data_IF_423648792215
#
_entry.id   IF_423648792215
#
_cell.length_a   1.000
_cell.length_b   1.000
_cell.length_c   1.000
_cell.angle_alpha   90.00
_cell.angle_beta   90.00
_cell.angle_gamma   90.00
#
_symmetry.space_group_name_H-M   'P 1'
#
loop_
_entity.id
_entity.type
_entity.pdbx_description
1 polymer ?
2 non-polymer ?
3 water ?
#
# COMPACT_ATOMS: atom_id res chain seq x y z
N UNK A 1 2.77 6.05 -4.73
CA UNK A 1 4.19 6.52 -4.86
C UNK A 1 4.62 6.67 -6.32
N UNK A 2 4.19 5.75 -7.19
CA UNK A 2 4.56 5.68 -8.61
C UNK A 2 3.35 5.33 -9.45
N UNK A 3 3.51 5.18 -10.79
CA UNK A 3 2.40 4.88 -11.67
C UNK A 3 1.71 3.54 -11.34
N UNK A 4 2.41 2.59 -10.72
CA UNK A 4 1.80 1.32 -10.28
C UNK A 4 0.71 1.56 -9.25
N UNK A 5 1.05 2.27 -8.17
CA UNK A 5 0.14 2.63 -7.05
C UNK A 5 -0.99 3.56 -7.53
N UNK A 6 -0.70 4.40 -8.53
CA UNK A 6 -1.67 5.36 -9.12
C UNK A 6 -2.79 4.58 -9.82
N UNK A 7 -2.43 3.61 -10.64
CA UNK A 7 -3.45 2.78 -11.32
C UNK A 7 -4.29 2.04 -10.26
N UNK A 8 -3.65 1.32 -9.34
CA UNK A 8 -4.30 0.59 -8.22
C UNK A 8 -5.24 1.52 -7.44
N UNK A 9 -4.83 2.76 -7.11
CA UNK A 9 -5.67 3.69 -6.32
C UNK A 9 -6.93 4.04 -7.11
N UNK A 10 -6.77 4.22 -8.41
CA UNK A 10 -7.85 4.60 -9.33
C UNK A 10 -8.91 3.50 -9.35
N UNK A 11 -8.49 2.24 -9.19
CA UNK A 11 -9.42 1.08 -9.20
C UNK A 11 -10.11 1.03 -7.83
N UNK A 12 -9.33 1.13 -6.75
CA UNK A 12 -9.91 1.00 -5.40
C UNK A 12 -10.96 2.08 -5.16
N UNK A 13 -10.69 3.34 -5.51
CA UNK A 13 -11.53 4.49 -5.14
C UNK A 13 -12.92 4.43 -5.79
N UNK A 14 -13.04 3.81 -6.98
CA UNK A 14 -14.30 3.80 -7.75
C UNK A 14 -14.86 2.39 -7.92
N UNK A 15 -14.04 1.33 -7.78
CA UNK A 15 -14.50 -0.02 -8.24
C UNK A 15 -14.42 -1.06 -7.13
N UNK A 16 -14.39 -0.67 -5.85
CA UNK A 16 -14.42 -1.68 -4.76
C UNK A 16 -15.50 -1.29 -3.77
N UNK A 17 -16.10 -2.28 -3.13
CA UNK A 17 -17.01 -2.13 -1.96
C UNK A 17 -16.50 -3.12 -0.91
N UNK A 18 -16.91 -2.95 0.35
CA UNK A 18 -16.65 -3.95 1.42
C UNK A 18 -17.84 -4.92 1.42
N UNK A 19 -17.59 -6.19 1.12
CA UNK A 19 -18.60 -7.27 1.14
C UNK A 19 -18.46 -8.03 2.45
N UNK A 20 -19.58 -8.28 3.14
CA UNK A 20 -19.60 -9.06 4.41
C UNK A 20 -20.56 -10.24 4.22
N UNK A 21 -20.06 -11.46 4.41
CA UNK A 21 -20.87 -12.72 4.38
C UNK A 21 -20.79 -13.31 5.79
N UNK A 22 -21.25 -14.54 5.99
CA UNK A 22 -21.12 -15.23 7.30
C UNK A 22 -19.68 -15.73 7.45
N UNK A 23 -18.86 -15.64 6.38
CA UNK A 23 -17.46 -16.11 6.43
C UNK A 23 -16.49 -14.93 6.59
N UNK A 24 -16.99 -13.69 6.71
CA UNK A 24 -16.21 -12.50 7.09
C UNK A 24 -16.32 -11.37 6.08
N UNK A 25 -15.44 -10.37 6.23
CA UNK A 25 -15.31 -9.15 5.38
C UNK A 25 -14.31 -9.41 4.24
N UNK A 26 -14.69 -9.05 3.01
CA UNK A 26 -13.87 -9.24 1.79
C UNK A 26 -13.78 -7.92 1.00
N UNK A 27 -12.64 -7.64 0.41
CA UNK A 27 -12.52 -6.68 -0.74
C UNK A 27 -13.33 -7.30 -1.86
N UNK A 28 -14.16 -6.51 -2.54
CA UNK A 28 -15.04 -6.99 -3.63
C UNK A 28 -14.88 -6.00 -4.78
N UNK A 29 -14.42 -6.49 -5.93
CA UNK A 29 -14.20 -5.69 -7.15
C UNK A 29 -15.53 -5.59 -7.91
N UNK A 30 -16.02 -4.37 -8.10
CA UNK A 30 -17.13 -4.11 -9.05
C UNK A 30 -16.56 -3.98 -10.45
N UNK A 31 -17.15 -4.65 -11.44
CA UNK A 31 -16.58 -4.75 -12.83
C UNK A 31 -17.42 -3.90 -13.80
N UNK A 32 -18.76 -3.98 -13.72
CA UNK A 32 -19.68 -3.21 -14.60
C UNK A 32 -21.10 -3.37 -14.07
N UNK A 33 -21.98 -2.41 -14.42
CA UNK A 33 -23.41 -2.36 -13.99
C UNK A 33 -23.48 -2.74 -12.50
N UNK A 34 -24.14 -3.85 -12.14
CA UNK A 34 -24.30 -4.25 -10.72
C UNK A 34 -23.54 -5.55 -10.52
N UNK A 35 -22.56 -5.82 -11.37
CA UNK A 35 -21.84 -7.12 -11.41
C UNK A 35 -20.48 -6.92 -10.75
N UNK A 36 -20.16 -7.78 -9.76
CA UNK A 36 -18.92 -7.76 -8.94
C UNK A 36 -18.39 -9.19 -8.81
N UNK A 37 -17.15 -9.35 -8.33
CA UNK A 37 -16.49 -10.65 -8.05
C UNK A 37 -16.01 -10.73 -6.60
N UNK A 38 -15.86 -11.96 -6.14
CA UNK A 38 -15.44 -12.26 -4.75
C UNK A 38 -14.92 -13.69 -4.75
N UNK A 39 -13.92 -14.05 -3.92
CA UNK A 39 -13.49 -15.44 -3.82
C UNK A 39 -14.67 -16.37 -3.47
N UNK A 40 -14.72 -17.52 -4.13
CA UNK A 40 -15.79 -18.51 -3.91
C UNK A 40 -15.90 -18.91 -2.42
N UNK A 41 -14.78 -18.97 -1.69
CA UNK A 41 -14.76 -19.35 -0.25
C UNK A 41 -15.48 -18.29 0.64
N UNK A 42 -15.91 -17.15 0.10
CA UNK A 42 -16.81 -16.20 0.82
C UNK A 42 -18.20 -16.80 1.03
N UNK A 43 -18.57 -17.84 0.27
CA UNK A 43 -19.87 -18.54 0.37
C UNK A 43 -21.05 -17.56 0.33
N UNK A 44 -21.19 -16.83 -0.77
CA UNK A 44 -22.28 -15.84 -0.97
C UNK A 44 -23.64 -16.53 -0.92
N UNK A 45 -24.55 -16.04 -0.07
CA UNK A 45 -25.95 -16.48 0.01
C UNK A 45 -26.93 -15.56 -0.72
N UNK A 46 -28.18 -15.52 -0.26
CA UNK A 46 -29.32 -14.75 -0.84
C UNK A 46 -29.22 -13.27 -0.45
N UNK A 47 -28.57 -12.98 0.67
CA UNK A 47 -28.40 -11.63 1.25
C UNK A 47 -26.90 -11.46 1.51
N UNK A 48 -26.36 -10.29 1.23
CA UNK A 48 -24.95 -9.94 1.51
C UNK A 48 -24.95 -8.51 2.05
N UNK A 49 -23.96 -8.13 2.87
CA UNK A 49 -23.82 -6.71 3.29
C UNK A 49 -22.77 -6.05 2.41
N UNK A 50 -23.14 -4.89 1.83
CA UNK A 50 -22.27 -4.11 0.93
C UNK A 50 -22.08 -2.74 1.57
N UNK A 51 -20.89 -2.46 2.08
CA UNK A 51 -20.59 -1.18 2.78
C UNK A 51 -21.58 -1.06 3.93
N UNK A 52 -21.91 -2.18 4.58
CA UNK A 52 -22.83 -2.31 5.75
C UNK A 52 -24.30 -2.07 5.36
N UNK A 53 -24.67 -2.19 4.08
CA UNK A 53 -26.09 -2.09 3.64
C UNK A 53 -26.59 -3.49 3.28
N UNK A 54 -27.70 -3.91 3.87
CA UNK A 54 -28.29 -5.25 3.62
C UNK A 54 -28.70 -5.28 2.16
N UNK A 55 -28.14 -6.19 1.38
CA UNK A 55 -28.30 -6.19 -0.09
C UNK A 55 -28.79 -7.58 -0.54
N UNK A 56 -29.91 -7.63 -1.26
CA UNK A 56 -30.37 -8.87 -1.93
C UNK A 56 -29.38 -9.23 -3.05
N UNK A 57 -29.07 -10.50 -3.21
CA UNK A 57 -28.17 -11.03 -4.26
C UNK A 57 -29.08 -11.53 -5.39
N UNK A 58 -29.03 -10.91 -6.57
CA UNK A 58 -29.92 -11.23 -7.73
C UNK A 58 -29.45 -12.51 -8.43
N UNK A 59 -28.16 -12.81 -8.38
CA UNK A 59 -27.53 -13.98 -9.04
C UNK A 59 -26.13 -14.17 -8.46
N UNK A 60 -25.67 -15.39 -8.35
CA UNK A 60 -24.30 -15.69 -7.89
C UNK A 60 -23.85 -16.99 -8.54
N UNK A 61 -22.72 -16.94 -9.22
CA UNK A 61 -22.20 -18.07 -10.03
C UNK A 61 -20.73 -18.33 -9.71
N UNK A 62 -20.48 -19.52 -9.17
CA UNK A 62 -19.15 -20.05 -8.86
C UNK A 62 -18.52 -20.60 -10.14
N UNK A 63 -17.52 -19.91 -10.68
CA UNK A 63 -16.96 -20.26 -12.00
C UNK A 63 -16.10 -21.52 -11.88
N UNK A 64 -16.19 -22.37 -12.90
CA UNK A 64 -15.33 -23.55 -13.13
C UNK A 64 -14.88 -23.49 -14.60
N UNK A 65 -13.69 -23.98 -14.93
CA UNK A 65 -13.23 -24.03 -16.34
C UNK A 65 -13.89 -25.22 -17.04
N UNK A 66 -13.61 -25.42 -18.32
CA UNK A 66 -14.28 -26.47 -19.12
C UNK A 66 -13.72 -27.86 -18.79
N UNK A 67 -12.66 -27.99 -17.97
CA UNK A 67 -12.21 -29.30 -17.39
C UNK A 67 -13.03 -29.62 -16.15
N UNK A 68 -14.04 -28.80 -15.83
CA UNK A 68 -14.88 -28.85 -14.60
C UNK A 68 -13.99 -28.70 -13.35
N UNK A 69 -13.06 -27.76 -13.35
CA UNK A 69 -12.16 -27.49 -12.20
C UNK A 69 -12.47 -26.10 -11.65
N UNK A 70 -12.62 -26.00 -10.32
CA UNK A 70 -12.80 -24.73 -9.58
C UNK A 70 -11.90 -23.62 -10.16
N UNK A 71 -12.43 -22.40 -10.32
CA UNK A 71 -11.59 -21.20 -10.60
C UNK A 71 -11.50 -20.26 -9.38
N UNK A 72 -12.24 -20.54 -8.31
CA UNK A 72 -12.27 -19.75 -7.04
C UNK A 72 -12.81 -18.33 -7.21
N UNK A 73 -13.50 -18.06 -8.32
CA UNK A 73 -14.13 -16.73 -8.63
C UNK A 73 -15.66 -16.92 -8.62
N UNK A 74 -16.36 -16.17 -7.78
CA UNK A 74 -17.84 -16.08 -7.82
C UNK A 74 -18.19 -14.73 -8.46
N UNK A 75 -19.04 -14.77 -9.46
CA UNK A 75 -19.63 -13.54 -10.06
C UNK A 75 -20.96 -13.31 -9.37
N UNK A 76 -21.12 -12.12 -8.79
CA UNK A 76 -22.33 -11.68 -8.06
C UNK A 76 -22.99 -10.51 -8.79
N UNK A 77 -24.30 -10.60 -9.03
CA UNK A 77 -25.15 -9.44 -9.39
C UNK A 77 -25.87 -8.94 -8.13
N UNK A 78 -25.67 -7.67 -7.76
CA UNK A 78 -26.26 -7.04 -6.56
C UNK A 78 -27.53 -6.24 -6.89
N UNK A 79 -28.50 -6.32 -5.99
CA UNK A 79 -29.72 -5.45 -5.98
C UNK A 79 -29.36 -4.10 -5.38
N UNK A 80 -28.48 -3.39 -6.06
CA UNK A 80 -27.90 -2.11 -5.62
C UNK A 80 -28.50 -1.00 -6.49
N UNK A 81 -28.62 0.22 -5.93
CA UNK A 81 -29.33 1.33 -6.60
C UNK A 81 -28.33 2.11 -7.46
N UNK A 82 -27.10 1.64 -7.56
CA UNK A 82 -26.03 2.38 -8.28
C UNK A 82 -25.16 1.42 -9.08
N UNK A 83 -24.75 1.83 -10.28
CA UNK A 83 -23.85 1.05 -11.14
C UNK A 83 -22.38 1.36 -10.83
N UNK A 84 -21.53 0.37 -11.06
CA UNK A 84 -20.06 0.53 -11.10
C UNK A 84 -19.65 1.14 -12.44
N UNK A 85 -18.60 1.95 -12.39
CA UNK A 85 -17.78 2.29 -13.59
C UNK A 85 -17.40 1.01 -14.33
N UNK A 86 -17.65 0.96 -15.63
CA UNK A 86 -17.31 -0.22 -16.47
C UNK A 86 -15.79 -0.27 -16.65
N UNK A 87 -15.13 -1.26 -16.05
CA UNK A 87 -13.66 -1.47 -16.14
C UNK A 87 -13.32 -2.74 -16.92
N UNK A 88 -14.23 -3.23 -17.75
CA UNK A 88 -13.96 -4.48 -18.50
C UNK A 88 -12.81 -4.29 -19.51
N UNK A 89 -12.61 -3.09 -20.09
CA UNK A 89 -11.52 -2.82 -21.07
C UNK A 89 -10.13 -2.92 -20.40
N UNK A 90 -10.09 -3.01 -19.06
CA UNK A 90 -8.81 -3.19 -18.31
C UNK A 90 -8.54 -4.66 -18.02
N UNK A 91 -9.43 -5.59 -18.38
CA UNK A 91 -9.23 -7.04 -18.09
C UNK A 91 -8.39 -7.67 -19.19
N UNK A 92 -7.40 -8.53 -18.86
CA UNK A 92 -6.65 -9.25 -19.89
C UNK A 92 -7.54 -10.25 -20.63
N UNK A 93 -7.23 -10.53 -21.90
CA UNK A 93 -8.00 -11.49 -22.72
C UNK A 93 -7.43 -12.91 -22.64
N UNK A 94 -6.13 -13.05 -22.38
CA UNK A 94 -5.41 -14.36 -22.34
C UNK A 94 -4.68 -14.54 -21.00
N UNK A 95 -4.48 -15.80 -20.61
CA UNK A 95 -3.62 -16.17 -19.44
C UNK A 95 -2.20 -15.67 -19.73
N UNK A 96 -1.48 -15.09 -18.74
CA UNK A 96 -0.14 -14.49 -18.97
C UNK A 96 0.60 -14.37 -17.64
N UNK A 97 1.90 -14.10 -17.73
CA UNK A 97 2.77 -13.63 -16.62
C UNK A 97 2.80 -12.09 -16.68
N UNK A 98 3.20 -11.44 -15.59
CA UNK A 98 3.25 -9.96 -15.50
C UNK A 98 4.44 -9.53 -14.63
N UNK A 99 4.87 -8.29 -14.80
CA UNK A 99 5.88 -7.67 -13.90
C UNK A 99 5.22 -6.58 -13.07
N UNK A 100 5.83 -6.27 -11.92
CA UNK A 100 5.52 -5.07 -11.10
C UNK A 100 4.01 -5.00 -10.83
N UNK A 101 3.45 -6.00 -10.14
CA UNK A 101 2.03 -5.98 -9.73
C UNK A 101 1.90 -5.31 -8.36
N UNK A 102 0.74 -4.70 -8.12
CA UNK A 102 0.27 -4.22 -6.78
C UNK A 102 -0.94 -5.05 -6.37
N UNK A 103 -0.99 -5.41 -5.08
CA UNK A 103 -2.18 -6.01 -4.43
C UNK A 103 -2.78 -4.96 -3.48
N UNK A 104 -4.05 -4.62 -3.70
CA UNK A 104 -4.79 -3.55 -2.99
C UNK A 104 -5.98 -4.14 -2.21
N UNK A 105 -6.12 -3.77 -0.95
CA UNK A 105 -7.15 -4.29 0.00
C UNK A 105 -7.81 -3.09 0.70
N UNK A 106 -9.11 -3.18 0.87
CA UNK A 106 -9.91 -2.22 1.66
C UNK A 106 -10.99 -2.95 2.46
N UNK A 107 -10.74 -3.14 3.75
CA UNK A 107 -11.71 -3.61 4.76
C UNK A 107 -11.67 -2.69 5.97
N UNK A 108 -12.56 -2.94 6.95
CA UNK A 108 -12.51 -2.40 8.34
C UNK A 108 -11.10 -2.54 8.89
N UNK A 109 -10.58 -3.77 8.85
CA UNK A 109 -9.27 -4.20 9.41
C UNK A 109 -8.11 -3.55 8.67
N UNK A 110 -8.14 -3.56 7.33
CA UNK A 110 -7.01 -3.13 6.47
C UNK A 110 -7.49 -2.08 5.46
N UNK A 111 -7.80 -0.84 5.94
CA UNK A 111 -8.19 0.26 5.06
C UNK A 111 -7.01 0.79 4.23
N UNK A 112 -7.27 1.14 2.96
CA UNK A 112 -6.30 1.78 2.03
C UNK A 112 -4.92 1.10 2.09
N UNK A 113 -4.90 -0.23 2.00
CA UNK A 113 -3.65 -1.02 1.96
C UNK A 113 -3.23 -1.28 0.50
N UNK A 114 -1.95 -1.07 0.17
CA UNK A 114 -1.35 -1.29 -1.17
C UNK A 114 -0.02 -2.00 -0.95
N UNK A 115 0.18 -3.17 -1.55
CA UNK A 115 1.42 -3.99 -1.42
C UNK A 115 2.05 -4.13 -2.79
N UNK A 116 3.33 -3.71 -3.00
CA UNK A 116 4.04 -4.04 -4.22
C UNK A 116 4.51 -5.49 -4.11
N UNK A 117 3.89 -6.40 -4.88
CA UNK A 117 4.19 -7.85 -4.76
C UNK A 117 5.22 -8.25 -5.83
N UNK A 118 5.57 -7.38 -6.77
CA UNK A 118 6.61 -7.66 -7.77
C UNK A 118 6.12 -8.60 -8.87
N UNK A 119 6.96 -9.55 -9.25
CA UNK A 119 6.75 -10.40 -10.47
C UNK A 119 5.61 -11.40 -10.22
N UNK A 120 4.76 -11.62 -11.21
CA UNK A 120 3.59 -12.53 -11.10
C UNK A 120 3.77 -13.68 -12.09
N UNK A 121 3.76 -14.91 -11.59
CA UNK A 121 3.93 -16.12 -12.41
C UNK A 121 2.55 -16.68 -12.77
N UNK A 122 2.38 -17.07 -14.03
CA UNK A 122 1.24 -17.93 -14.47
C UNK A 122 1.51 -19.32 -13.88
N UNK A 123 1.08 -19.56 -12.64
CA UNK A 123 1.40 -20.78 -11.86
C UNK A 123 0.57 -21.98 -12.37
N UNK A 124 -0.73 -21.77 -12.59
CA UNK A 124 -1.66 -22.76 -13.18
C UNK A 124 -2.44 -23.52 -12.15
N UNK A 125 -2.09 -24.79 -11.96
CA UNK A 125 -2.72 -25.71 -10.98
C UNK A 125 -2.22 -25.39 -9.56
N UNK A 126 -3.17 -25.29 -8.62
CA UNK A 126 -2.90 -25.22 -7.18
C UNK A 126 -3.99 -26.01 -6.42
N UNK A 127 -3.55 -26.84 -5.49
CA UNK A 127 -4.42 -27.46 -4.47
C UNK A 127 -4.63 -26.39 -3.40
N UNK A 128 -5.74 -25.66 -3.48
CA UNK A 128 -6.05 -24.49 -2.62
C UNK A 128 -7.00 -24.93 -1.50
N UNK A 129 -6.52 -24.94 -0.26
CA UNK A 129 -7.29 -25.45 0.89
C UNK A 129 -7.94 -26.80 0.56
N UNK A 130 -7.25 -27.62 -0.25
CA UNK A 130 -7.66 -29.00 -0.56
C UNK A 130 -8.51 -29.10 -1.83
N UNK A 131 -8.83 -27.97 -2.48
CA UNK A 131 -9.62 -27.98 -3.74
C UNK A 131 -8.70 -27.79 -4.94
N UNK A 132 -8.69 -28.73 -5.92
CA UNK A 132 -7.99 -28.51 -7.17
C UNK A 132 -8.51 -27.21 -7.81
N UNK A 133 -7.61 -26.29 -8.14
CA UNK A 133 -7.99 -24.95 -8.65
C UNK A 133 -7.12 -24.64 -9.86
N UNK A 134 -7.68 -24.02 -10.90
CA UNK A 134 -6.87 -23.67 -12.09
C UNK A 134 -6.73 -22.15 -12.21
N UNK A 135 -5.91 -21.73 -13.14
CA UNK A 135 -5.69 -20.32 -13.57
C UNK A 135 -5.18 -19.48 -12.39
N UNK A 136 -4.27 -20.04 -11.60
CA UNK A 136 -3.68 -19.34 -10.43
C UNK A 136 -2.48 -18.51 -10.88
N UNK A 137 -2.43 -17.29 -10.34
CA UNK A 137 -1.29 -16.35 -10.40
C UNK A 137 -0.54 -16.49 -9.07
N UNK A 138 0.80 -16.45 -9.11
CA UNK A 138 1.65 -16.58 -7.89
C UNK A 138 2.60 -15.38 -7.80
N UNK A 139 2.73 -14.83 -6.60
CA UNK A 139 3.67 -13.74 -6.25
C UNK A 139 4.32 -14.04 -4.90
N UNK A 140 5.57 -13.61 -4.77
CA UNK A 140 6.46 -13.90 -3.61
C UNK A 140 6.29 -12.77 -2.60
N UNK A 141 5.11 -12.66 -2.00
CA UNK A 141 4.86 -11.80 -0.81
C UNK A 141 4.18 -12.65 0.25
N UNK A 142 4.60 -12.57 1.53
CA UNK A 142 3.96 -13.34 2.60
C UNK A 142 2.60 -12.71 2.99
N UNK A 143 1.59 -12.94 2.14
CA UNK A 143 0.20 -12.42 2.32
C UNK A 143 -0.46 -13.13 3.51
N UNK A 144 -1.45 -12.49 4.14
CA UNK A 144 -2.03 -12.92 5.45
C UNK A 144 -3.56 -12.83 5.40
N UNK A 145 -4.22 -13.37 6.43
CA UNK A 145 -5.70 -13.38 6.61
C UNK A 145 -6.24 -11.94 6.59
N UNK A 146 -7.30 -11.72 5.81
CA UNK A 146 -7.93 -10.38 5.66
C UNK A 146 -7.71 -9.81 4.26
N UNK A 147 -6.78 -10.37 3.48
CA UNK A 147 -6.41 -9.87 2.13
C UNK A 147 -7.18 -10.59 1.01
N UNK A 148 -7.92 -11.66 1.29
CA UNK A 148 -8.67 -12.35 0.21
C UNK A 148 -9.70 -11.37 -0.39
N UNK A 149 -9.77 -11.37 -1.73
CA UNK A 149 -10.63 -10.47 -2.53
C UNK A 149 -9.84 -9.27 -2.99
N UNK A 150 -8.65 -9.08 -2.41
CA UNK A 150 -7.73 -7.98 -2.76
C UNK A 150 -7.47 -7.94 -4.24
N UNK A 151 -7.33 -6.76 -4.82
CA UNK A 151 -7.29 -6.64 -6.30
C UNK A 151 -5.83 -6.63 -6.72
N UNK A 152 -5.49 -7.43 -7.71
CA UNK A 152 -4.11 -7.46 -8.28
C UNK A 152 -4.16 -6.67 -9.60
N UNK A 153 -3.38 -5.59 -9.68
CA UNK A 153 -3.20 -4.74 -10.89
C UNK A 153 -1.72 -4.64 -11.34
N UNK A 154 -1.52 -4.42 -12.63
CA UNK A 154 -0.31 -3.80 -13.23
C UNK A 154 -0.78 -2.48 -13.81
N UNK A 155 0.14 -1.58 -14.18
CA UNK A 155 -0.24 -0.30 -14.82
C UNK A 155 -1.03 -0.65 -16.09
N UNK A 156 -2.31 -0.28 -16.12
CA UNK A 156 -3.19 -0.48 -17.27
C UNK A 156 -4.05 -1.72 -17.18
N UNK A 157 -3.79 -2.69 -16.26
CA UNK A 157 -4.59 -3.95 -16.25
C UNK A 157 -4.97 -4.43 -14.84
N UNK A 158 -6.21 -4.90 -14.72
CA UNK A 158 -6.72 -5.62 -13.53
C UNK A 158 -6.64 -7.11 -13.84
N UNK A 159 -5.75 -7.84 -13.16
CA UNK A 159 -5.33 -9.19 -13.63
C UNK A 159 -5.87 -10.29 -12.72
N UNK A 160 -6.30 -10.01 -11.49
CA UNK A 160 -6.76 -11.10 -10.59
C UNK A 160 -7.27 -10.62 -9.26
N UNK A 161 -7.76 -11.56 -8.46
CA UNK A 161 -8.20 -11.29 -7.07
C UNK A 161 -7.57 -12.33 -6.15
N UNK A 162 -6.99 -11.84 -5.06
CA UNK A 162 -6.26 -12.64 -4.04
C UNK A 162 -7.17 -13.71 -3.44
N UNK A 163 -6.77 -14.98 -3.44
CA UNK A 163 -7.62 -16.09 -2.91
C UNK A 163 -6.90 -16.93 -1.83
N UNK A 164 -5.58 -16.78 -1.64
CA UNK A 164 -4.88 -17.45 -0.52
C UNK A 164 -3.38 -17.30 -0.57
N UNK A 165 -2.69 -18.02 0.31
CA UNK A 165 -1.23 -17.95 0.48
C UNK A 165 -0.71 -19.11 1.32
N UNK A 166 0.61 -19.28 1.39
CA UNK A 166 1.25 -20.38 2.17
C UNK A 166 2.29 -19.78 3.12
N UNK A 167 2.32 -18.47 3.32
CA UNK A 167 3.24 -17.84 4.28
C UNK A 167 4.50 -17.29 3.62
N UNK A 168 4.97 -17.92 2.53
CA UNK A 168 6.04 -17.41 1.65
C UNK A 168 5.41 -16.68 0.45
N UNK A 169 4.41 -17.32 -0.16
CA UNK A 169 3.81 -16.91 -1.45
C UNK A 169 2.33 -16.55 -1.26
N UNK A 170 1.80 -15.68 -2.12
CA UNK A 170 0.36 -15.42 -2.21
C UNK A 170 -0.18 -15.88 -3.56
N UNK A 171 -1.49 -16.08 -3.66
CA UNK A 171 -2.14 -16.69 -4.85
C UNK A 171 -3.39 -15.89 -5.23
N UNK A 172 -3.56 -15.59 -6.52
CA UNK A 172 -4.73 -14.86 -7.04
C UNK A 172 -5.41 -15.71 -8.13
N UNK A 173 -6.73 -15.68 -8.24
CA UNK A 173 -7.48 -16.22 -9.40
C UNK A 173 -7.46 -15.18 -10.54
N UNK A 174 -7.12 -15.60 -11.75
CA UNK A 174 -7.05 -14.68 -12.92
C UNK A 174 -8.43 -14.11 -13.13
N UNK A 175 -8.51 -12.84 -13.53
CA UNK A 175 -9.71 -12.26 -14.20
C UNK A 175 -9.40 -12.20 -15.71
N UNK A 176 -10.37 -12.63 -16.51
CA UNK A 176 -10.32 -12.63 -17.99
C UNK A 176 -11.56 -11.88 -18.52
N UNK A 177 -11.41 -11.10 -19.61
CA UNK A 177 -12.50 -10.35 -20.28
C UNK A 177 -13.69 -11.27 -20.60
N UNK A 178 -13.43 -12.49 -21.07
CA UNK A 178 -14.47 -13.49 -21.45
C UNK A 178 -15.38 -13.85 -20.27
N UNK A 179 -15.01 -13.59 -19.01
CA UNK A 179 -15.90 -13.91 -17.85
C UNK A 179 -17.09 -12.94 -17.81
N UNK A 180 -16.96 -11.75 -18.41
CA UNK A 180 -17.89 -10.61 -18.18
C UNK A 180 -18.47 -10.09 -19.49
N UNK A 181 -18.47 -10.87 -20.58
CA UNK A 181 -19.25 -10.53 -21.79
C UNK A 181 -20.74 -10.63 -21.40
N UNK A 182 -21.53 -9.62 -21.75
CA UNK A 182 -22.98 -9.55 -21.38
C UNK A 182 -23.83 -10.05 -22.55
N UNK B 2 -2.38 -6.77 12.48
CA UNK B 2 -2.26 -6.43 13.93
C UNK B 2 -2.65 -4.98 14.21
N UNK B 3 -2.29 -4.40 15.38
CA UNK B 3 -2.45 -2.96 15.63
C UNK B 3 -1.33 -2.08 15.05
N UNK B 4 -0.44 -2.67 14.25
CA UNK B 4 0.51 -1.95 13.37
C UNK B 4 -0.22 -0.93 12.51
N UNK B 5 -1.40 -1.32 12.00
CA UNK B 5 -2.23 -0.46 11.13
C UNK B 5 -2.85 0.69 11.92
N UNK B 6 -3.39 0.42 13.10
CA UNK B 6 -3.92 1.48 14.00
C UNK B 6 -2.79 2.49 14.26
N UNK B 7 -1.60 1.99 14.59
CA UNK B 7 -0.44 2.83 14.97
C UNK B 7 -0.06 3.73 13.78
N UNK B 8 0.06 3.17 12.58
CA UNK B 8 0.43 3.93 11.35
C UNK B 8 -0.69 4.95 11.04
N UNK B 9 -1.96 4.58 11.20
CA UNK B 9 -3.09 5.53 10.99
C UNK B 9 -3.00 6.67 12.02
N UNK B 10 -2.64 6.39 13.27
CA UNK B 10 -2.57 7.40 14.35
C UNK B 10 -1.49 8.43 14.02
N UNK B 11 -0.38 7.96 13.46
CA UNK B 11 0.77 8.84 13.08
C UNK B 11 0.40 9.63 11.83
N UNK B 12 -0.18 8.96 10.83
CA UNK B 12 -0.67 9.62 9.58
C UNK B 12 -1.57 10.81 9.95
N UNK B 13 -2.62 10.54 10.73
CA UNK B 13 -3.72 11.52 11.01
C UNK B 13 -3.20 12.77 11.73
N UNK B 14 -2.32 12.67 12.72
CA UNK B 14 -1.95 13.85 13.57
C UNK B 14 -0.59 14.45 13.18
N UNK B 15 0.32 13.67 12.59
CA UNK B 15 1.75 14.05 12.48
C UNK B 15 2.25 14.07 11.03
N UNK B 16 1.42 13.83 10.01
CA UNK B 16 1.93 13.75 8.63
C UNK B 16 1.31 14.91 7.85
N UNK B 17 2.11 15.71 7.15
CA UNK B 17 1.61 16.84 6.32
C UNK B 17 2.23 16.74 4.93
N UNK B 18 1.61 17.45 3.97
CA UNK B 18 2.09 17.51 2.57
C UNK B 18 3.06 18.69 2.50
N UNK B 19 4.32 18.44 2.20
CA UNK B 19 5.32 19.51 2.02
C UNK B 19 5.51 19.67 0.52
N UNK B 20 5.61 20.89 0.03
CA UNK B 20 5.94 21.10 -1.40
C UNK B 20 7.09 22.10 -1.46
N UNK B 21 8.18 21.67 -2.10
CA UNK B 21 9.42 22.44 -2.34
C UNK B 21 9.53 22.68 -3.84
N UNK B 22 10.69 23.20 -4.30
CA UNK B 22 10.96 23.45 -5.75
C UNK B 22 10.80 22.14 -6.53
N UNK B 23 10.97 20.99 -5.86
CA UNK B 23 11.14 19.66 -6.51
C UNK B 23 9.79 18.98 -6.67
N UNK B 24 8.78 19.45 -5.92
CA UNK B 24 7.42 18.90 -5.89
C UNK B 24 7.05 18.47 -4.49
N UNK B 25 6.13 17.49 -4.39
CA UNK B 25 5.44 17.20 -3.10
C UNK B 25 6.12 16.02 -2.40
N UNK B 26 6.18 16.09 -1.06
CA UNK B 26 6.83 15.07 -0.20
C UNK B 26 6.00 14.84 1.08
N UNK B 27 5.90 13.58 1.50
CA UNK B 27 5.34 13.24 2.80
C UNK B 27 6.29 13.83 3.84
N UNK B 28 5.79 14.60 4.79
CA UNK B 28 6.62 15.28 5.82
C UNK B 28 6.10 14.83 7.19
N UNK B 29 7.01 14.43 8.09
CA UNK B 29 6.67 14.02 9.47
C UNK B 29 6.94 15.17 10.43
N UNK B 30 5.91 15.65 11.12
CA UNK B 30 6.03 16.56 12.27
C UNK B 30 6.43 15.77 13.51
N UNK B 31 7.46 16.21 14.22
CA UNK B 31 8.02 15.40 15.35
C UNK B 31 7.56 16.01 16.68
N UNK B 32 7.69 17.33 16.83
CA UNK B 32 7.27 18.11 18.02
C UNK B 32 7.32 19.60 17.67
N UNK B 33 6.53 20.41 18.40
CA UNK B 33 6.45 21.88 18.23
C UNK B 33 6.31 22.19 16.74
N UNK B 34 7.21 22.99 16.18
CA UNK B 34 7.22 23.31 14.74
C UNK B 34 8.39 22.60 14.04
N UNK B 35 8.88 21.50 14.63
CA UNK B 35 10.03 20.74 14.08
C UNK B 35 9.49 19.55 13.29
N UNK B 36 9.95 19.39 12.06
CA UNK B 36 9.56 18.30 11.13
C UNK B 36 10.77 17.77 10.37
N UNK B 37 10.61 16.65 9.68
CA UNK B 37 11.68 16.02 8.89
C UNK B 37 11.19 15.71 7.48
N UNK B 38 12.14 15.74 6.56
CA UNK B 38 11.90 15.50 5.12
C UNK B 38 13.22 14.97 4.57
N UNK B 39 13.22 14.11 3.51
CA UNK B 39 14.49 13.72 2.86
C UNK B 39 15.32 14.91 2.38
N UNK B 40 16.65 14.83 2.49
CA UNK B 40 17.56 15.95 2.08
C UNK B 40 17.37 16.27 0.58
N UNK B 41 17.05 15.27 -0.23
CA UNK B 41 16.95 15.46 -1.70
C UNK B 41 15.71 16.27 -2.08
N UNK B 42 14.85 16.62 -1.12
CA UNK B 42 13.71 17.54 -1.31
C UNK B 42 14.16 18.99 -1.58
N UNK B 43 15.41 19.35 -1.28
CA UNK B 43 15.97 20.70 -1.54
C UNK B 43 15.09 21.76 -0.90
N UNK B 44 14.99 21.72 0.43
CA UNK B 44 14.25 22.72 1.21
C UNK B 44 14.91 24.11 1.00
N UNK B 45 14.08 25.11 0.71
CA UNK B 45 14.48 26.53 0.55
C UNK B 45 14.12 27.37 1.76
N UNK B 46 13.91 28.68 1.55
CA UNK B 46 13.56 29.67 2.59
C UNK B 46 12.05 29.56 2.88
N UNK B 47 11.27 29.19 1.86
CA UNK B 47 9.80 29.09 1.88
C UNK B 47 9.43 27.63 1.56
N UNK B 48 8.47 27.07 2.27
CA UNK B 48 7.85 25.77 1.89
C UNK B 48 6.32 25.92 1.92
N UNK B 49 5.62 25.07 1.17
CA UNK B 49 4.15 24.92 1.27
C UNK B 49 3.85 23.72 2.15
N UNK B 50 3.15 23.96 3.26
CA UNK B 50 2.59 22.90 4.16
C UNK B 50 1.07 22.83 3.96
N UNK B 51 0.56 21.72 3.40
CA UNK B 51 -0.87 21.53 3.06
C UNK B 51 -1.36 22.77 2.30
N UNK B 52 -0.58 23.17 1.28
CA UNK B 52 -0.89 24.23 0.29
C UNK B 52 -0.77 25.64 0.88
N UNK B 53 -0.21 25.79 2.08
CA UNK B 53 -0.04 27.11 2.76
C UNK B 53 1.43 27.52 2.71
N UNK B 54 1.74 28.62 2.03
CA UNK B 54 3.08 29.26 2.01
C UNK B 54 3.58 29.43 3.45
N UNK B 55 4.75 28.88 3.77
CA UNK B 55 5.28 28.79 5.16
C UNK B 55 6.79 29.08 5.14
N UNK B 56 7.23 29.98 6.03
CA UNK B 56 8.65 30.37 6.13
C UNK B 56 9.35 29.24 6.86
N UNK B 57 10.48 28.80 6.33
CA UNK B 57 11.39 27.82 6.98
C UNK B 57 12.41 28.63 7.80
N UNK B 58 12.31 28.58 9.12
CA UNK B 58 13.18 29.39 10.01
C UNK B 58 14.59 28.78 10.05
N UNK B 59 14.69 27.45 9.94
CA UNK B 59 15.96 26.71 10.04
C UNK B 59 15.79 25.37 9.30
N UNK B 60 16.83 24.98 8.54
CA UNK B 60 16.98 23.67 7.88
C UNK B 60 18.39 23.14 8.21
N UNK B 61 18.47 21.92 8.76
CA UNK B 61 19.75 21.19 9.03
C UNK B 61 19.77 19.87 8.26
N UNK B 62 20.66 19.75 7.27
CA UNK B 62 20.93 18.49 6.55
C UNK B 62 21.80 17.60 7.46
N UNK B 63 21.18 16.61 8.12
CA UNK B 63 21.86 15.83 9.16
C UNK B 63 23.07 15.03 8.62
N UNK B 64 24.12 14.98 9.44
CA UNK B 64 25.33 14.17 9.19
C UNK B 64 25.72 13.56 10.53
N UNK B 65 26.28 12.36 10.53
CA UNK B 65 26.64 11.73 11.82
C UNK B 65 28.03 12.21 12.24
N UNK B 66 28.57 11.65 13.32
CA UNK B 66 29.85 12.13 13.90
C UNK B 66 31.05 11.65 13.08
N UNK B 67 30.87 10.72 12.12
CA UNK B 67 31.89 10.41 11.08
C UNK B 67 31.84 11.45 9.95
N UNK B 68 30.97 12.47 10.08
CA UNK B 68 30.76 13.49 9.03
C UNK B 68 30.21 12.81 7.78
N UNK B 69 29.30 11.85 7.95
CA UNK B 69 28.62 11.19 6.80
C UNK B 69 27.13 11.60 6.74
N UNK B 70 26.64 11.84 5.52
CA UNK B 70 25.22 12.13 5.18
C UNK B 70 24.33 11.07 5.83
N UNK B 71 23.22 11.52 6.43
CA UNK B 71 22.08 10.71 6.92
C UNK B 71 20.81 10.87 6.04
N UNK B 72 20.74 11.87 5.16
CA UNK B 72 19.66 12.07 4.16
C UNK B 72 18.35 12.51 4.82
N UNK B 73 18.41 12.96 6.08
CA UNK B 73 17.33 13.61 6.83
C UNK B 73 17.68 15.09 6.89
N UNK B 74 16.71 15.92 6.54
CA UNK B 74 16.72 17.38 6.81
C UNK B 74 15.69 17.67 7.91
N UNK B 75 16.12 18.30 9.02
CA UNK B 75 15.22 18.77 10.09
C UNK B 75 14.91 20.23 9.81
N UNK B 76 13.63 20.60 9.75
CA UNK B 76 13.17 21.99 9.46
C UNK B 76 12.43 22.54 10.68
N UNK B 77 12.64 23.82 10.99
CA UNK B 77 11.83 24.59 11.95
C UNK B 77 10.91 25.51 11.14
N UNK B 78 9.60 25.35 11.33
CA UNK B 78 8.55 26.00 10.49
C UNK B 78 7.96 27.20 11.25
N UNK B 79 7.75 28.31 10.53
CA UNK B 79 7.02 29.52 11.03
C UNK B 79 5.52 29.26 10.85
N UNK B 80 4.92 28.53 11.79
CA UNK B 80 3.47 28.27 11.79
C UNK B 80 2.93 28.18 13.22
N UNK B 81 1.63 28.45 13.34
CA UNK B 81 0.92 28.50 14.64
C UNK B 81 0.70 27.10 15.16
N UNK B 82 0.29 26.15 14.32
CA UNK B 82 0.00 24.78 14.82
C UNK B 82 1.29 24.20 15.38
N UNK B 83 1.13 23.32 16.37
CA UNK B 83 2.22 22.57 17.04
C UNK B 83 1.96 21.11 16.68
N UNK B 84 3.00 20.36 16.31
CA UNK B 84 2.91 18.89 16.08
C UNK B 84 2.70 18.21 17.43
N UNK B 85 1.82 17.23 17.47
CA UNK B 85 1.71 16.26 18.60
C UNK B 85 3.08 15.60 18.81
N UNK B 86 3.64 15.68 20.03
CA UNK B 86 5.02 15.19 20.32
C UNK B 86 5.05 13.67 20.16
N UNK B 87 5.92 13.13 19.28
CA UNK B 87 6.13 11.66 19.10
C UNK B 87 7.59 11.24 19.35
N UNK B 88 8.41 12.05 20.04
CA UNK B 88 9.86 11.77 20.26
C UNK B 88 10.07 10.46 21.03
N UNK B 89 9.16 10.14 21.94
CA UNK B 89 9.15 8.90 22.76
C UNK B 89 8.81 7.68 21.90
N UNK B 90 8.43 7.82 20.64
CA UNK B 90 8.23 6.64 19.76
C UNK B 90 9.48 6.39 18.89
N UNK B 91 10.49 7.28 18.95
CA UNK B 91 11.73 7.15 18.14
C UNK B 91 12.64 6.15 18.82
N UNK B 92 13.27 5.20 18.08
CA UNK B 92 14.25 4.29 18.67
C UNK B 92 15.51 5.03 19.13
N UNK B 93 16.24 4.40 20.05
CA UNK B 93 17.49 4.92 20.65
C UNK B 93 18.69 4.51 19.81
N UNK B 94 18.64 3.30 19.25
CA UNK B 94 19.79 2.62 18.59
C UNK B 94 19.36 2.07 17.23
N UNK B 95 20.35 1.72 16.39
CA UNK B 95 20.14 1.08 15.07
C UNK B 95 19.59 -0.32 15.32
N UNK B 96 18.67 -0.82 14.50
CA UNK B 96 18.04 -2.15 14.77
C UNK B 96 17.33 -2.68 13.53
N UNK B 97 17.10 -3.99 13.49
CA UNK B 97 16.20 -4.69 12.53
C UNK B 97 14.80 -4.71 13.13
N UNK B 98 13.78 -4.88 12.28
CA UNK B 98 12.35 -4.80 12.65
C UNK B 98 11.55 -5.80 11.80
N UNK B 99 10.39 -6.22 12.28
CA UNK B 99 9.44 -7.04 11.48
C UNK B 99 8.14 -6.28 11.27
N UNK B 100 7.40 -6.62 10.23
CA UNK B 100 6.00 -6.15 10.03
C UNK B 100 5.94 -4.61 10.05
N UNK B 101 6.68 -3.95 9.17
CA UNK B 101 6.68 -2.46 9.07
C UNK B 101 5.63 -2.03 8.06
N UNK B 102 5.21 -0.77 8.17
CA UNK B 102 4.21 -0.12 7.28
C UNK B 102 4.85 1.18 6.82
N UNK B 103 4.78 1.45 5.52
CA UNK B 103 5.24 2.73 4.93
C UNK B 103 3.97 3.49 4.63
N UNK B 104 3.86 4.72 5.15
CA UNK B 104 2.65 5.58 5.08
C UNK B 104 2.93 6.83 4.24
N UNK B 105 2.28 6.92 3.07
CA UNK B 105 2.45 8.01 2.06
C UNK B 105 1.27 8.98 2.16
N UNK B 106 1.55 10.28 2.05
CA UNK B 106 0.53 11.33 2.13
C UNK B 106 0.93 12.51 1.24
N UNK B 107 0.37 12.57 0.03
CA UNK B 107 0.57 13.70 -0.94
C UNK B 107 -0.79 14.01 -1.60
N UNK B 108 -0.90 15.04 -2.45
CA UNK B 108 -2.18 15.37 -3.16
C UNK B 108 -2.56 14.22 -4.10
N UNK B 109 -1.55 13.55 -4.68
CA UNK B 109 -1.71 12.45 -5.66
C UNK B 109 -2.06 11.15 -4.93
N UNK B 110 -1.48 10.97 -3.72
CA UNK B 110 -1.56 9.72 -2.90
C UNK B 110 -1.90 10.04 -1.45
N UNK B 111 -3.17 10.43 -1.14
CA UNK B 111 -3.55 10.77 0.23
C UNK B 111 -3.86 9.50 1.02
N UNK B 112 -3.43 9.43 2.27
CA UNK B 112 -3.74 8.26 3.15
C UNK B 112 -3.50 6.93 2.42
N UNK B 113 -2.27 6.65 1.94
CA UNK B 113 -1.86 5.32 1.39
C UNK B 113 -0.90 4.58 2.33
N UNK B 114 -1.23 3.34 2.69
CA UNK B 114 -0.46 2.47 3.63
C UNK B 114 0.08 1.27 2.86
N UNK B 115 1.39 1.07 2.94
CA UNK B 115 2.14 0.06 2.14
C UNK B 115 2.87 -0.85 3.12
N UNK B 116 2.28 -2.01 3.49
CA UNK B 116 3.00 -2.98 4.31
C UNK B 116 4.24 -3.37 3.50
N UNK B 117 5.42 -3.36 4.13
CA UNK B 117 6.72 -3.75 3.47
C UNK B 117 7.30 -4.98 4.19
N UNK B 118 6.91 -5.18 5.44
CA UNK B 118 7.23 -6.37 6.27
C UNK B 118 8.59 -6.27 6.94
N UNK B 119 9.47 -7.19 6.61
CA UNK B 119 10.81 -7.32 7.24
C UNK B 119 11.67 -6.11 6.89
N UNK B 120 12.27 -5.49 7.91
CA UNK B 120 13.17 -4.30 7.76
C UNK B 120 14.54 -4.64 8.33
N UNK B 121 15.58 -4.62 7.49
CA UNK B 121 16.99 -4.91 7.89
C UNK B 121 17.73 -3.60 8.20
N UNK B 122 18.50 -3.57 9.29
CA UNK B 122 19.60 -2.59 9.47
C UNK B 122 20.71 -2.88 8.45
N UNK B 123 20.70 -2.15 7.35
CA UNK B 123 21.52 -2.35 6.11
C UNK B 123 22.85 -1.60 6.26
N UNK B 124 22.82 -0.40 6.84
CA UNK B 124 24.00 0.40 7.17
C UNK B 124 24.36 1.40 6.07
N UNK B 125 25.50 1.17 5.41
CA UNK B 125 26.13 2.02 4.38
C UNK B 125 25.37 1.84 3.08
N UNK B 126 25.06 2.91 2.34
CA UNK B 126 24.44 2.86 0.99
C UNK B 126 25.00 4.04 0.20
N UNK B 127 25.41 3.82 -1.03
CA UNK B 127 25.83 4.94 -1.89
C UNK B 127 24.58 5.45 -2.60
N UNK B 128 23.99 6.52 -2.09
CA UNK B 128 22.64 6.99 -2.53
C UNK B 128 22.80 8.20 -3.45
N UNK B 129 22.46 8.03 -4.72
CA UNK B 129 22.64 9.09 -5.74
C UNK B 129 24.06 9.63 -5.74
N UNK B 130 25.04 8.76 -5.48
CA UNK B 130 26.47 9.09 -5.53
C UNK B 130 26.97 9.69 -4.21
N UNK B 131 26.10 9.80 -3.22
CA UNK B 131 26.45 10.30 -1.87
C UNK B 131 26.51 9.16 -0.87
N UNK B 132 27.70 8.87 -0.29
CA UNK B 132 27.83 7.93 0.81
C UNK B 132 26.95 8.34 1.99
N UNK B 133 26.15 7.39 2.49
CA UNK B 133 25.05 7.61 3.46
C UNK B 133 25.05 6.48 4.49
N UNK B 134 24.81 6.84 5.75
CA UNK B 134 24.74 5.90 6.91
C UNK B 134 23.31 5.69 7.41
N UNK B 135 23.16 4.66 8.26
CA UNK B 135 21.95 4.34 9.04
C UNK B 135 20.75 4.17 8.10
N UNK B 136 20.96 3.38 7.06
CA UNK B 136 19.88 3.01 6.10
C UNK B 136 19.18 1.72 6.55
N UNK B 137 17.85 1.75 6.52
CA UNK B 137 16.97 0.57 6.71
C UNK B 137 16.56 0.09 5.31
N UNK B 138 16.40 -1.21 5.10
CA UNK B 138 16.10 -1.78 3.76
C UNK B 138 14.93 -2.77 3.89
N UNK B 139 13.97 -2.66 2.96
CA UNK B 139 12.81 -3.56 2.80
C UNK B 139 12.70 -3.95 1.33
N UNK B 140 12.13 -5.13 1.08
CA UNK B 140 11.67 -5.49 -0.27
C UNK B 140 10.73 -4.39 -0.74
N UNK B 141 10.88 -3.98 -1.99
CA UNK B 141 10.09 -2.89 -2.61
C UNK B 141 10.22 -3.02 -4.13
N UNK B 142 9.72 -4.15 -4.70
CA UNK B 142 9.97 -4.50 -6.09
C UNK B 142 9.13 -3.67 -7.08
N UNK B 143 9.45 -2.39 -7.16
CA UNK B 143 8.70 -1.39 -7.93
C UNK B 143 9.57 -0.14 -8.01
N UNK B 144 9.27 0.73 -8.98
CA UNK B 144 9.96 2.03 -9.19
C UNK B 144 9.04 3.13 -8.65
N UNK B 145 9.30 3.57 -7.43
CA UNK B 145 8.57 4.65 -6.74
C UNK B 145 9.16 6.00 -7.17
N UNK B 146 8.37 7.06 -7.07
CA UNK B 146 8.86 8.45 -7.21
C UNK B 146 9.55 8.90 -5.94
N UNK B 147 9.72 10.20 -5.78
CA UNK B 147 10.57 10.81 -4.74
C UNK B 147 9.81 11.05 -3.42
N UNK B 148 8.47 10.96 -3.41
CA UNK B 148 7.64 11.64 -2.38
C UNK B 148 7.92 11.04 -0.98
N UNK B 149 8.37 9.79 -0.92
CA UNK B 149 8.70 9.08 0.34
C UNK B 149 7.49 8.89 1.24
N UNK B 150 7.72 8.75 2.55
CA UNK B 150 6.75 8.20 3.51
C UNK B 150 7.35 7.82 4.84
N UNK B 151 6.50 7.62 5.85
CA UNK B 151 6.92 7.34 7.26
C UNK B 151 6.90 5.83 7.42
N UNK B 152 7.96 5.27 7.98
CA UNK B 152 8.05 3.82 8.32
C UNK B 152 7.76 3.65 9.82
N UNK B 153 6.76 2.82 10.11
CA UNK B 153 6.34 2.50 11.51
C UNK B 153 6.28 0.98 11.66
N UNK B 154 6.46 0.55 12.90
CA UNK B 154 6.18 -0.81 13.43
C UNK B 154 5.18 -0.58 14.55
N UNK B 155 4.59 -1.60 15.16
CA UNK B 155 3.78 -1.38 16.38
C UNK B 155 4.62 -0.59 17.39
N UNK B 156 4.15 0.59 17.76
CA UNK B 156 4.71 1.38 18.86
C UNK B 156 5.97 2.14 18.52
N UNK B 157 6.45 2.16 17.27
CA UNK B 157 7.68 2.94 16.93
C UNK B 157 7.60 3.59 15.53
N UNK B 158 8.07 4.83 15.43
CA UNK B 158 8.39 5.55 14.18
C UNK B 158 9.89 5.38 13.91
N UNK B 159 10.27 4.61 12.88
CA UNK B 159 11.68 4.12 12.78
C UNK B 159 12.43 4.79 11.62
N UNK B 160 11.76 5.45 10.69
CA UNK B 160 12.47 5.98 9.53
C UNK B 160 11.58 6.73 8.55
N UNK B 161 12.22 7.38 7.57
CA UNK B 161 11.51 8.00 6.41
C UNK B 161 12.14 7.45 5.13
N UNK B 162 11.30 7.13 4.14
CA UNK B 162 11.72 6.54 2.84
C UNK B 162 12.57 7.55 2.06
N UNK B 163 13.75 7.18 1.60
CA UNK B 163 14.65 8.14 0.88
C UNK B 163 15.01 7.64 -0.51
N UNK B 164 14.73 6.38 -0.85
CA UNK B 164 14.96 5.89 -2.22
C UNK B 164 14.75 4.39 -2.39
N UNK B 165 15.28 3.84 -3.49
CA UNK B 165 15.07 2.45 -3.92
C UNK B 165 15.76 2.17 -5.25
N UNK B 166 15.86 0.90 -5.63
CA UNK B 166 16.67 0.43 -6.79
C UNK B 166 15.83 -0.52 -7.66
N UNK B 167 14.50 -0.50 -7.51
CA UNK B 167 13.54 -1.32 -8.26
C UNK B 167 13.25 -2.67 -7.63
N UNK B 168 14.09 -3.13 -6.68
CA UNK B 168 13.95 -4.42 -5.97
C UNK B 168 13.81 -4.20 -4.46
N UNK B 169 14.45 -3.14 -3.97
CA UNK B 169 14.65 -2.84 -2.54
C UNK B 169 14.28 -1.38 -2.33
N UNK B 170 13.73 -1.06 -1.16
CA UNK B 170 13.34 0.28 -0.71
C UNK B 170 14.23 0.69 0.42
N UNK B 171 14.56 1.98 0.56
CA UNK B 171 15.54 2.41 1.58
C UNK B 171 14.96 3.55 2.41
N UNK B 172 15.18 3.53 3.72
CA UNK B 172 14.73 4.59 4.63
C UNK B 172 15.88 5.01 5.55
N UNK B 173 15.98 6.31 5.83
CA UNK B 173 16.92 6.90 6.78
C UNK B 173 16.33 6.70 8.17
N UNK B 174 17.11 6.20 9.10
CA UNK B 174 16.61 5.95 10.48
C UNK B 174 16.19 7.29 11.09
N UNK B 175 15.24 7.24 12.03
CA UNK B 175 15.03 8.35 12.98
C UNK B 175 15.50 7.78 14.31
N UNK B 176 16.26 8.56 15.06
CA UNK B 176 16.74 8.19 16.41
C UNK B 176 16.35 9.28 17.41
N UNK B 177 16.06 8.89 18.65
CA UNK B 177 15.66 9.82 19.75
C UNK B 177 16.68 10.96 19.84
N UNK B 178 17.97 10.66 19.67
CA UNK B 178 19.09 11.61 19.94
C UNK B 178 19.08 12.78 18.93
N UNK B 179 18.47 12.60 17.75
CA UNK B 179 18.38 13.67 16.71
C UNK B 179 17.56 14.88 17.19
N UNK B 180 16.68 14.70 18.19
CA UNK B 180 15.72 15.74 18.68
C UNK B 180 15.82 15.97 20.20
N UNK B 181 16.92 15.66 20.88
CA UNK B 181 17.12 16.02 22.32
C UNK B 181 17.82 17.39 22.43
X LIG C 1 9.47 26.77 -4.87
X LIG C 1 9.83 27.11 -2.53
X LIG C 1 10.15 27.30 -3.86
X LIG C 1 6.33 24.15 -7.18
X LIG C 1 7.22 24.65 -8.30
X LIG C 1 7.08 22.56 -9.34
X LIG C 1 7.86 25.33 -5.68
X LIG C 1 6.60 24.86 -5.85
X LIG C 1 5.70 24.99 -5.03
X LIG C 1 8.41 25.99 -4.57
X LIG C 1 7.99 25.77 -3.26
X LIG C 1 8.73 26.34 -2.24
X LIG C 1 6.24 22.03 -8.21
X LIG C 1 6.91 23.97 -9.52
X LIG C 1 6.55 22.74 -7.00
#
# INVERSE_FOLDING_TARGET
>A
MGPGFDFAQAIMKKNTVIARTEKGEFTMLGVYDRVAVIPTHASVGEIIYINDVETRVLDACALRDLTDTNLEITIVKLDRNQKFRDIRHFLPRCEDDYNDAVLSVHTSKFPNMYIPVGQVTNYGFLNLGGTPTHRILMYNFPTRAGQCGGVVTTTGKVIGIHVGGNGAQGFAAMLLHSYFTD
>B
MGPGFDFAQAIMKKNTVIARTEKGEFTMLGVYDRVAVIPTHASVGEIIYINDVETRVLDACALRDLTDTNLEITIVKLDRNQKFRDIRHFLPRCEDDYNDAVLSVHTSKFPNMYIPVGQVTNYGFLNLGGTPTHRILMYNFPTRAGQCGGVVTTTGKVIGIHVGGNGAQGFAAMLLHSYFTD
>C hetero
1 SZX N1 C4 C5 C6 C7 C8 N C O C1 C2 C3 C9 O1 O2
#
